data_IF_206003238290
#
_entry.id   IF_206003238290
#
_cell.length_a   1.000
_cell.length_b   1.000
_cell.length_c   1.000
_cell.angle_alpha   90.00
_cell.angle_beta   90.00
_cell.angle_gamma   90.00
#
_symmetry.space_group_name_H-M   'P 1'
#
loop_
_entity.id
_entity.type
_entity.pdbx_description
1 polymer ?
#
# COMPACT_ATOMS: atom_id res chain seq x y z
N UNK A 1 -9.94 19.28 -10.33
CA UNK A 1 -10.67 19.01 -10.40
C UNK A 1 -10.03 17.32 -10.42
N UNK A 2 -10.02 16.81 -9.51
CA UNK A 2 -9.53 15.25 -9.38
C UNK A 2 -10.71 14.14 -8.74
N UNK A 3 -11.83 15.03 -8.33
CA UNK A 3 -13.19 14.11 -8.07
C UNK A 3 -13.99 13.60 -9.63
N UNK A 4 -13.51 13.94 -10.67
CA UNK A 4 -14.58 13.19 -11.84
C UNK A 4 -14.08 11.92 -12.53
N UNK A 5 -13.44 11.42 -12.27
CA UNK A 5 -12.88 10.28 -12.68
C UNK A 5 -12.70 8.76 -11.63
N UNK A 6 -12.59 9.09 -10.34
CA UNK A 6 -12.84 7.50 -9.59
C UNK A 6 -14.23 7.19 -9.49
N UNK A 7 -14.43 5.98 -10.21
CA UNK A 7 -15.97 4.96 -10.52
C UNK A 7 -15.52 4.70 -9.14
N UNK A 8 -15.92 5.08 -8.46
CA UNK A 8 -15.97 4.29 -6.57
C UNK A 8 -16.83 3.03 -6.39
N UNK A 9 -16.97 2.06 -7.07
CA UNK A 9 -17.36 0.79 -6.89
C UNK A 9 -17.50 0.12 -5.38
N UNK A 10 -18.05 0.39 -4.71
CA UNK A 10 -17.98 -0.63 -3.50
C UNK A 10 -18.37 -1.61 -3.88
N UNK A 11 -17.24 -2.54 -3.71
CA UNK A 11 -17.86 -4.09 -3.18
C UNK A 11 -18.04 -4.41 -1.84
N UNK A 12 -18.64 -4.98 -1.28
CA UNK A 12 -19.20 -4.77 0.26
C UNK A 12 -17.98 -5.96 0.86
N UNK A 13 -17.03 -6.33 0.28
CA UNK A 13 -15.93 -7.27 1.35
C UNK A 13 -14.52 -6.90 0.16
N UNK A 14 -14.63 -5.90 -0.74
CA UNK A 14 -13.26 -5.74 -1.05
C UNK A 14 -13.16 -4.19 -1.37
N UNK A 15 -12.40 -3.47 -0.16
CA UNK A 15 -11.88 -2.03 -0.38
C UNK A 15 -11.05 -1.49 -0.98
N UNK A 16 -10.81 -1.93 -2.06
CA UNK A 16 -10.06 -1.47 -3.00
C UNK A 16 -10.62 -0.65 -4.21
N UNK A 17 -10.12 0.24 -4.67
CA UNK A 17 -10.49 1.31 -5.85
C UNK A 17 -9.57 1.65 -6.43
N UNK A 18 -9.87 1.10 -7.92
CA UNK A 18 -9.09 0.56 -9.03
C UNK A 18 -9.04 1.68 -10.24
N UNK A 19 -9.08 1.99 -10.66
CA UNK A 19 -8.88 2.74 -11.76
C UNK A 19 -8.55 2.40 -12.93
N UNK A 20 -9.11 1.38 -13.88
CA UNK A 20 -9.15 0.38 -14.68
C UNK A 20 -8.03 -0.10 -15.22
N UNK A 21 -8.39 -1.22 -16.07
CA UNK A 21 -8.20 -2.24 -16.50
C UNK A 21 -7.25 -3.23 -16.83
N UNK A 22 -7.80 -4.62 -16.32
CA UNK A 22 -6.75 -6.04 -16.32
C UNK A 22 -5.85 -5.93 -17.79
N UNK A 23 -4.71 -5.85 -17.69
CA UNK A 23 -3.58 -5.83 -18.30
C UNK A 23 -3.30 -6.84 -17.92
N UNK A 24 -3.16 -8.31 -18.39
CA UNK A 24 -2.26 -9.52 -17.75
C UNK A 24 -0.76 -9.44 -17.81
N UNK A 25 -0.71 -8.09 -17.60
CA UNK A 25 0.98 -7.71 -17.04
C UNK A 25 1.09 -6.94 -15.71
N UNK A 26 1.81 -7.50 -14.69
CA UNK A 26 2.20 -6.84 -13.52
C UNK A 26 2.77 -6.19 -13.86
N UNK A 27 2.22 -4.67 -13.02
CA UNK A 27 3.43 -3.41 -13.08
C UNK A 27 3.98 -3.50 -11.48
N UNK A 28 4.71 -2.72 -11.71
CA UNK A 28 5.73 -2.55 -10.48
C UNK A 28 5.03 -1.60 -9.41
N UNK A 29 5.14 -1.78 -8.78
CA UNK A 29 5.16 -0.85 -7.27
C UNK A 29 6.21 0.44 -7.27
N UNK A 30 5.90 1.52 -7.78
CA UNK A 30 6.74 2.64 -8.17
C UNK A 30 7.20 3.48 -6.53
N UNK A 31 5.67 3.48 -5.85
CA UNK A 31 5.60 4.71 -5.14
C UNK A 31 4.49 4.62 -4.16
N UNK A 32 4.32 5.01 -3.19
CA UNK A 32 2.93 5.05 -2.30
C UNK A 32 2.80 6.64 -1.44
N UNK A 33 1.37 6.53 -1.53
CA UNK A 33 1.21 8.32 -0.37
C UNK A 33 -0.03 7.71 0.32
N UNK A 34 -0.10 8.31 1.14
CA UNK A 34 -1.12 8.25 2.57
C UNK A 34 -1.78 9.51 2.48
N UNK A 35 -3.46 9.02 1.63
CA UNK A 35 -4.39 10.09 1.62
C UNK A 35 -5.17 10.33 2.51
N UNK A 36 -6.22 11.42 2.37
CA UNK A 36 -7.59 11.30 3.10
C UNK A 36 -8.44 11.31 2.18
N UNK A 37 -9.30 10.75 2.36
CA UNK A 37 -10.65 11.07 1.35
C UNK A 37 -11.88 11.11 2.45
N UNK A 38 -12.81 11.66 2.54
CA UNK A 38 -13.69 11.99 3.35
C UNK A 38 -13.48 11.75 4.56
N UNK A 39 -12.60 11.74 5.36
CA UNK A 39 -11.87 11.57 6.66
C UNK A 39 -11.36 10.28 6.83
N UNK A 40 -11.30 8.99 6.15
CA UNK A 40 -10.64 8.14 6.03
C UNK A 40 -9.47 8.20 5.29
N UNK A 41 -8.20 7.42 5.33
CA UNK A 41 -6.92 7.55 4.87
C UNK A 41 -7.17 6.23 4.09
N UNK A 42 -6.78 6.56 3.54
CA UNK A 42 -5.72 5.55 2.07
C UNK A 42 -4.62 4.88 1.78
N UNK A 43 -4.22 4.38 1.55
CA UNK A 43 -2.81 4.18 0.81
C UNK A 43 -3.13 4.26 -0.50
N UNK A 44 -2.33 4.96 -1.38
CA UNK A 44 -2.53 5.28 -2.47
C UNK A 44 -1.26 4.37 -3.44
N UNK A 45 -1.60 3.57 -3.83
CA UNK A 45 -0.65 2.66 -4.46
C UNK A 45 -0.13 2.99 -6.04
N UNK A 46 1.24 3.56 -6.69
CA UNK A 46 1.86 4.22 -7.80
C UNK A 46 1.99 3.40 -8.50
N UNK A 47 1.68 2.78 -9.71
CA UNK A 47 2.45 1.81 -10.59
C UNK A 47 3.34 2.10 -11.27
N UNK A 48 4.40 1.63 -12.13
CA UNK A 48 5.29 2.29 -13.05
C UNK A 48 4.68 2.49 -14.01
N UNK A 49 3.71 2.14 -14.60
CA UNK A 49 2.45 2.95 -15.43
C UNK A 49 1.87 4.05 -15.64
N UNK A 50 2.23 4.24 -14.61
CA UNK A 50 1.13 5.85 -14.09
C UNK A 50 -0.31 5.45 -13.46
N UNK A 51 -0.58 4.40 -13.58
CA UNK A 51 -1.90 4.00 -13.06
C UNK A 51 -1.84 4.00 -11.15
N UNK A 52 -3.00 4.10 -10.66
CA UNK A 52 -3.00 4.45 -8.81
C UNK A 52 -4.27 3.10 -8.49
N UNK A 53 -3.45 2.76 -7.51
CA UNK A 53 -4.64 1.64 -6.30
C UNK A 53 -4.96 2.66 -4.94
N UNK A 54 -6.51 2.30 -5.08
CA UNK A 54 -6.87 2.90 -3.31
C UNK A 54 -7.33 1.86 -2.36
N UNK A 55 -6.02 2.13 -1.56
CA UNK A 55 -6.82 0.74 -0.25
C UNK A 55 -7.27 1.43 1.11
N UNK A 56 -8.12 1.25 1.53
CA UNK A 56 -8.61 1.39 3.39
C UNK A 56 -7.51 0.31 4.25
N UNK A 57 -7.26 -0.75 3.55
CA UNK A 57 -7.10 -1.77 4.47
C UNK A 57 -5.87 -2.08 4.59
N UNK A 58 -5.15 -1.95 5.26
CA UNK A 58 -3.43 -2.68 5.08
C UNK A 58 -3.83 -4.40 4.91
N UNK A 59 -4.54 -5.40 5.16
CA UNK A 59 -5.05 -6.60 5.25
C UNK A 59 -5.49 -6.55 3.52
N UNK A 60 -6.45 -5.60 3.08
CA UNK A 60 -6.96 -5.94 1.66
C UNK A 60 -5.81 -5.34 0.90
N UNK A 61 -4.92 -4.48 0.67
CA UNK A 61 -3.65 -4.40 0.19
C UNK A 61 -2.52 -5.32 0.08
N UNK A 62 -2.33 -6.46 1.30
CA UNK A 62 -1.59 -7.51 1.97
C UNK A 62 -2.28 -8.54 0.62
N UNK A 63 -3.36 -8.67 0.79
CA UNK A 63 -4.24 -9.88 -0.11
C UNK A 63 -3.97 -9.60 -1.72
N UNK A 64 -3.94 -8.42 -2.09
CA UNK A 64 -3.65 -8.05 -3.32
C UNK A 64 -2.33 -8.01 -4.12
N UNK A 65 -1.63 -8.11 -3.11
CA UNK A 65 0.04 -7.86 -3.27
C UNK A 65 0.13 -9.23 -3.31
N UNK A 66 1.55 -9.40 -4.07
CA UNK A 66 2.21 -10.71 -4.08
C UNK A 66 3.66 -10.44 -3.23
N UNK A 67 4.76 -11.00 -3.14
CA UNK A 67 5.98 -11.02 -2.50
C UNK A 67 6.70 -10.03 -2.75
N UNK A 68 7.18 -9.75 -4.17
CA UNK A 68 7.70 -8.85 -4.84
C UNK A 68 7.01 -7.55 -4.83
N UNK A 69 5.84 -7.04 -4.86
CA UNK A 69 5.36 -5.73 -4.32
C UNK A 69 5.04 -5.73 -3.07
N UNK A 70 5.27 -6.38 -2.10
CA UNK A 70 5.56 -6.29 -0.48
C UNK A 70 6.69 -5.78 -0.16
N UNK A 71 7.97 -6.39 -0.94
CA UNK A 71 8.83 -6.25 -0.78
C UNK A 71 9.94 -4.59 -1.41
N UNK A 72 9.06 -4.36 -2.94
CA UNK A 72 8.77 -2.62 -3.54
C UNK A 72 8.59 -1.90 -2.04
N UNK A 73 7.03 -2.43 -1.89
CA UNK A 73 6.90 -1.44 -1.01
C UNK A 73 7.04 -0.93 0.32
N UNK A 74 7.56 -2.34 0.92
CA UNK A 74 8.92 -2.39 1.78
C UNK A 74 10.08 -1.25 1.58
N UNK A 75 10.40 -1.37 0.83
CA UNK A 75 11.86 -0.59 0.23
C UNK A 75 11.46 0.94 0.38
N UNK A 76 10.52 1.17 -0.17
CA UNK A 76 9.69 2.47 -0.23
C UNK A 76 9.56 3.21 1.05
N UNK A 77 9.29 2.48 2.10
CA UNK A 77 8.89 2.92 3.73
C UNK A 77 10.08 2.76 3.86
N UNK A 78 11.13 1.82 3.80
CA UNK A 78 12.43 1.70 4.79
C UNK A 78 13.35 3.80 4.26
N UNK A 79 13.30 3.39 2.70
CA UNK A 79 13.98 5.02 2.63
C UNK A 79 13.14 6.21 3.03
N UNK A 80 11.98 6.36 3.42
CA UNK A 80 10.88 7.32 3.48
C UNK A 80 11.57 7.98 4.99
N UNK A 81 11.34 6.44 5.88
CA UNK A 81 11.54 6.96 7.37
C UNK A 81 13.22 6.69 7.60
N UNK A 82 14.07 6.10 6.46
CA UNK A 82 15.45 6.69 6.79
C UNK A 82 15.84 7.95 7.31
N UNK A 83 14.98 9.05 6.92
CA UNK A 83 15.08 10.62 6.63
C UNK A 83 14.31 11.28 7.81
N UNK A 84 13.09 10.50 7.45
CA UNK A 84 11.96 11.60 7.97
C UNK A 84 11.28 10.24 9.27
N UNK A 85 10.30 11.50 9.98
CA UNK A 85 9.52 10.31 11.67
C UNK A 85 8.19 9.90 10.86
N UNK A 86 7.48 9.06 11.12
CA UNK A 86 5.94 9.41 10.97
C UNK A 86 5.26 10.40 11.21
N UNK A 87 4.61 10.58 10.19
CA UNK A 87 3.84 11.98 10.62
C UNK A 87 2.00 11.58 11.16
N UNK A 88 1.77 10.76 10.80
CA UNK A 88 -0.02 10.10 11.25
C UNK A 88 0.22 8.29 11.86
N UNK A 89 -0.72 8.23 12.52
CA UNK A 89 -0.96 6.52 12.56
C UNK A 89 -0.63 6.02 11.34
N UNK A 90 -1.23 6.12 10.82
CA UNK A 90 -1.31 5.32 9.45
C UNK A 90 0.31 4.74 8.42
N UNK A 91 0.96 6.55 8.77
CA UNK A 91 2.72 6.10 8.57
C UNK A 91 3.28 5.49 9.83
N UNK A 92 3.17 5.12 11.13
CA UNK A 92 3.53 4.75 12.32
C UNK A 92 3.34 3.17 12.27
N UNK A 93 1.90 2.86 11.75
CA UNK A 93 1.16 1.44 11.51
C UNK A 93 1.66 0.80 10.34
N UNK A 94 2.26 1.50 9.16
CA UNK A 94 2.35 0.94 7.86
C UNK A 94 4.06 0.21 8.36
N UNK A 95 4.73 1.31 8.57
CA UNK A 95 6.29 1.15 9.22
C UNK A 95 6.59 -0.18 10.01
N UNK A 96 5.51 -0.22 11.03
CA UNK A 96 6.16 -1.05 12.38
C UNK A 96 5.44 -2.48 11.63
N UNK A 97 3.88 -2.63 10.59
CA UNK A 97 3.87 -3.95 10.49
C UNK A 97 4.65 -4.59 9.05
N UNK A 98 5.57 -3.65 8.27
CA UNK A 98 6.44 -4.06 7.05
C UNK A 98 7.61 -4.47 7.91
N UNK A 99 8.16 -3.30 9.05
CA UNK A 99 9.41 -4.34 9.74
C UNK A 99 9.18 -5.48 10.38
N UNK A 100 7.80 -5.78 10.60
CA UNK A 100 7.70 -7.04 11.15
C UNK A 100 7.60 -8.08 10.71
N UNK A 101 7.09 -7.97 9.75
CA UNK A 101 6.90 -8.92 8.35
C UNK A 101 8.53 -9.04 7.72
N UNK A 102 8.97 -8.22 7.49
CA UNK A 102 10.28 -8.58 6.51
C UNK A 102 11.86 -8.40 7.92
N UNK A 103 11.82 -7.83 8.33
CA UNK A 103 13.91 -7.58 9.13
C UNK A 103 13.19 -8.39 10.75
N UNK A 104 11.78 -8.81 11.36
CA UNK A 104 12.26 -9.63 12.20
C UNK A 104 12.71 -11.22 12.00
N UNK A 105 13.77 -11.64 12.57
CA UNK A 105 13.87 -13.29 12.46
C UNK A 105 12.91 -13.76 13.09
N UNK A 106 12.71 -14.80 12.86
CA UNK A 106 11.91 -15.55 13.63
C UNK A 106 12.47 -15.96 14.56
N UNK A 107 11.98 -15.22 15.97
CA UNK A 107 12.61 -15.73 17.32
C UNK A 107 12.50 -17.62 17.79
N UNK A 108 11.33 -18.15 16.53
CA UNK A 108 11.41 -19.36 17.19
C UNK A 108 12.40 -20.07 16.12
N UNK A 109 13.09 -19.49 15.30
CA UNK A 109 14.25 -20.82 14.20
C UNK A 109 15.24 -21.18 15.02
N UNK A 110 15.19 -21.18 16.21
CA UNK A 110 16.33 -22.10 16.70
C UNK A 110 15.56 -23.02 18.09
N UNK A 111 15.36 -24.19 17.63
CA UNK A 111 15.06 -25.90 18.05
C UNK A 111 15.28 -26.84 17.37
#
# INVERSE_FOLDING_TARGET
DLKRHLQIVPNEDDDVYTEATPLARKVPVMDYEIIEINNKPYYKIIRADGTHQLYIRFVTLQRNFDREDLEALWSLVKERFSTAKPKNFSDDFLLTTLREMFETPDANAQI
#
